data_IF_314416823334
#
_entry.id   IF_314416823334
#
_cell.length_a   1.000
_cell.length_b   1.000
_cell.length_c   1.000
_cell.angle_alpha   90.00
_cell.angle_beta   90.00
_cell.angle_gamma   90.00
#
_symmetry.space_group_name_H-M   'P 1'
#
loop_
_entity.id
_entity.type
_entity.pdbx_description
1 polymer ?
#
# COMPACT_ATOMS: atom_id res chain seq x y z
N UNK A 1 2.41 0.79 -13.76
CA UNK A 1 2.02 0.14 -13.04
C UNK A 1 1.18 -0.95 -13.37
N UNK A 2 1.48 -1.78 -14.06
CA UNK A 2 0.64 -2.74 -14.71
C UNK A 2 0.41 -3.95 -14.02
N UNK A 3 0.46 -4.37 -12.64
CA UNK A 3 0.08 -4.74 -11.88
C UNK A 3 -0.78 -4.39 -10.78
N UNK A 4 -0.71 -3.26 -10.50
CA UNK A 4 -1.99 -2.75 -10.05
C UNK A 4 -3.15 -2.65 -11.20
N UNK A 5 -3.00 -2.02 -12.17
CA UNK A 5 -3.74 -2.32 -13.40
C UNK A 5 -4.86 -3.40 -13.34
N UNK A 6 -3.82 -4.76 -13.35
CA UNK A 6 -4.24 -6.23 -13.64
C UNK A 6 -5.08 -6.14 -12.70
N UNK A 7 -4.47 -5.98 -11.40
CA UNK A 7 -5.69 -6.58 -10.04
C UNK A 7 -6.35 -5.33 -10.04
N UNK A 8 -6.86 -3.95 -10.30
CA UNK A 8 -8.36 -3.44 -11.05
C UNK A 8 -9.06 -3.89 -11.58
N UNK A 9 -8.39 -4.74 -12.72
CA UNK A 9 -9.48 -5.07 -13.53
C UNK A 9 -10.02 -6.64 -13.29
N UNK A 10 -8.98 -7.24 -11.95
CA UNK A 10 -9.75 -8.65 -11.87
C UNK A 10 -11.07 -8.58 -10.66
N UNK A 11 -11.00 -7.01 -9.74
CA UNK A 11 -11.66 -7.14 -9.15
C UNK A 11 -13.25 -6.96 -9.86
N UNK A 12 -14.39 -6.72 -9.23
CA UNK A 12 -15.31 -7.06 -9.39
C UNK A 12 -15.91 -5.11 -9.14
N UNK A 13 -17.22 -4.54 -9.71
CA UNK A 13 -16.59 -2.90 -9.67
C UNK A 13 -17.55 -2.51 -8.42
N UNK A 14 -17.80 -3.55 -7.77
CA UNK A 14 -18.13 -2.68 -5.91
C UNK A 14 -16.49 -3.37 -5.24
N UNK A 15 -16.00 -4.06 -5.44
CA UNK A 15 -15.14 -4.72 -4.72
C UNK A 15 -13.71 -3.67 -5.32
N UNK A 16 -14.16 -2.97 -6.23
CA UNK A 16 -12.88 -2.48 -6.90
C UNK A 16 -13.12 -1.30 -6.27
N UNK A 17 -13.86 -0.44 -6.16
CA UNK A 17 -14.50 0.50 -5.35
C UNK A 17 -14.33 0.46 -3.63
N UNK A 18 -14.34 -0.65 -3.10
CA UNK A 18 -14.46 -0.81 -1.74
C UNK A 18 -12.60 -1.13 -1.61
N UNK A 19 -12.01 -1.50 -2.51
CA UNK A 19 -10.20 -1.18 -2.49
C UNK A 19 -9.80 -0.35 -2.37
N UNK A 20 -10.34 0.59 -3.32
CA UNK A 20 -9.72 2.04 -3.14
C UNK A 20 -10.40 2.55 -2.02
N UNK A 21 -11.41 2.60 -1.58
CA UNK A 21 -11.86 3.24 -0.69
C UNK A 21 -10.61 3.02 0.69
N UNK A 22 -10.45 1.64 0.79
CA UNK A 22 -9.85 1.33 1.89
C UNK A 22 -8.71 1.54 1.97
N UNK A 23 -8.17 1.93 0.22
CA UNK A 23 -6.94 2.60 0.48
C UNK A 23 -6.84 3.86 0.32
N UNK A 24 -7.81 4.85 0.58
CA UNK A 24 -7.80 5.86 0.86
C UNK A 24 -8.31 7.28 -0.29
N UNK A 25 -8.90 6.35 -1.31
CA UNK A 25 -7.97 7.03 -2.56
C UNK A 25 -9.74 6.32 -3.72
N UNK A 26 -9.18 6.77 -4.63
CA UNK A 26 -10.27 6.47 -5.72
C UNK A 26 -10.37 5.71 -6.53
N UNK A 27 -11.09 4.55 -7.75
CA UNK A 27 -10.45 3.76 -8.11
C UNK A 27 -10.64 4.65 -9.68
N UNK A 28 -10.35 6.11 -10.23
CA UNK A 28 -10.13 6.62 -10.78
C UNK A 28 -8.68 7.23 -10.87
N UNK A 29 -8.34 7.68 -9.57
CA UNK A 29 -6.99 8.15 -9.25
C UNK A 29 -5.78 6.89 -9.30
N UNK A 30 -6.42 5.62 -9.00
CA UNK A 30 -5.69 4.25 -9.05
C UNK A 30 -4.95 4.21 -10.60
N UNK A 31 -6.74 4.32 -11.76
CA UNK A 31 -6.40 3.76 -12.67
C UNK A 31 -5.49 5.03 -13.36
N UNK A 32 -5.73 6.31 -13.02
CA UNK A 32 -4.60 7.30 -13.84
C UNK A 32 -3.39 7.45 -13.48
N UNK A 33 -3.15 6.49 -12.01
CA UNK A 33 -1.78 7.16 -11.88
C UNK A 33 -1.06 5.60 -12.36
N UNK A 34 -2.25 4.33 -12.13
CA UNK A 34 -1.24 3.65 -12.92
C UNK A 34 -0.78 3.55 -14.90
N UNK A 35 -1.95 4.52 -15.29
CA UNK A 35 -1.67 4.50 -16.62
C UNK A 35 -0.64 5.85 -17.02
N UNK A 36 -0.69 6.71 -16.48
CA UNK A 36 0.70 7.52 -16.78
C UNK A 36 1.86 6.96 -15.80
N UNK A 37 1.74 6.21 -15.06
CA UNK A 37 2.93 6.04 -14.31
C UNK A 37 3.48 7.25 -13.31
N UNK A 38 2.74 7.24 -12.36
CA UNK A 38 2.46 8.41 -11.63
C UNK A 38 3.39 8.36 -10.49
N UNK A 39 4.21 8.67 -9.62
CA UNK A 39 4.41 8.13 -8.55
C UNK A 39 3.83 8.38 -7.36
N UNK A 40 3.22 7.39 -6.78
CA UNK A 40 2.52 7.27 -5.59
C UNK A 40 3.14 7.58 -4.42
N UNK A 41 2.40 8.14 -3.17
CA UNK A 41 3.20 8.23 -2.27
C UNK A 41 3.87 6.56 -1.69
N UNK A 42 4.40 7.17 -0.44
CA UNK A 42 4.85 5.34 0.40
C UNK A 42 3.70 5.32 1.00
N UNK A 43 3.12 5.89 1.68
CA UNK A 43 2.18 5.22 2.36
C UNK A 43 1.17 4.77 1.37
N UNK A 44 0.94 5.30 0.52
CA UNK A 44 -0.29 4.57 -0.40
C UNK A 44 0.10 3.18 -1.04
N UNK A 45 1.24 3.48 -1.13
CA UNK A 45 1.75 2.04 -1.66
C UNK A 45 1.79 0.97 -0.65
N UNK A 46 1.86 1.01 0.43
CA UNK A 46 1.79 0.71 1.96
C UNK A 46 0.31 -0.11 1.76
N UNK A 47 -0.24 1.02 1.71
CA UNK A 47 -1.76 0.33 1.69
C UNK A 47 -2.51 -0.30 0.53
N UNK A 48 -2.00 0.04 -0.52
CA UNK A 48 -2.41 -1.07 -1.67
C UNK A 48 -1.69 -2.30 -1.42
N UNK A 49 -0.49 -2.57 -1.32
CA UNK A 49 -0.24 -3.93 -0.77
C UNK A 49 -1.03 -4.69 0.35
N UNK A 50 -0.92 -4.02 0.98
CA UNK A 50 -1.95 -4.80 2.52
C UNK A 50 -3.67 -5.05 1.60
N UNK A 51 -3.93 -3.58 1.22
CA UNK A 51 -5.17 -4.18 0.82
C UNK A 51 -5.07 -5.34 -0.62
N UNK A 52 -4.30 -5.42 -1.11
CA UNK A 52 -4.59 -6.67 -2.05
C UNK A 52 -3.96 -7.77 -1.39
N UNK A 53 -3.43 -7.79 -0.36
CA UNK A 53 -3.22 -9.03 0.59
C UNK A 53 -1.79 -9.71 -0.58
N UNK A 54 -1.03 -8.60 -0.74
CA UNK A 54 0.56 -8.74 -1.59
C UNK A 54 0.03 -8.82 -2.85
N UNK A 55 -1.01 -8.99 -3.58
CA UNK A 55 -0.58 -9.77 -4.89
C UNK A 55 -0.28 -8.55 -5.59
N UNK A 56 -0.28 -7.22 -5.21
CA UNK A 56 0.26 -6.16 -5.96
C UNK A 56 1.60 -5.65 -5.08
N UNK A 57 2.78 -5.74 -5.61
CA UNK A 57 4.21 -5.88 -4.86
C UNK A 57 4.60 -4.35 -4.52
N UNK A 58 5.27 -3.79 -3.96
CA UNK A 58 5.67 -2.35 -3.33
C UNK A 58 6.59 -2.58 -4.48
N UNK A 59 7.51 -3.41 -4.65
CA UNK A 59 8.38 -2.97 -6.18
C UNK A 59 7.75 -2.12 -7.37
N UNK A 60 6.47 -3.07 -7.49
CA UNK A 60 5.42 -3.47 -8.92
C UNK A 60 5.15 -1.69 -8.80
N UNK A 61 4.59 -0.99 -7.66
CA UNK A 61 4.40 0.11 -7.25
C UNK A 61 5.14 1.27 -7.37
N UNK A 62 6.24 1.19 -6.60
CA UNK A 62 7.54 2.26 -6.69
C UNK A 62 9.19 1.68 -6.75
N UNK A 63 9.46 0.85 -7.80
CA UNK A 63 10.82 0.59 -7.83
C UNK A 63 11.90 1.38 -7.57
N UNK A 64 12.88 0.79 -7.03
CA UNK A 64 13.77 1.85 -6.51
C UNK A 64 14.24 1.85 -5.21
N UNK A 65 12.55 1.91 -4.36
CA UNK A 65 12.69 2.16 -3.12
C UNK A 65 13.02 0.91 -2.28
N UNK A 66 14.08 1.38 -1.19
CA UNK A 66 14.20 -0.48 -0.27
C UNK A 66 13.49 -0.08 0.44
N UNK A 67 12.45 -1.41 0.07
CA UNK A 67 11.27 -1.29 0.41
C UNK A 67 11.52 -2.44 1.51
N UNK A 68 12.53 -3.45 1.75
CA UNK A 68 13.08 -3.99 2.94
C UNK A 68 13.49 -3.32 4.07
N UNK A 69 14.34 -2.11 3.96
CA UNK A 69 14.70 -1.44 4.83
C UNK A 69 13.56 -0.61 5.48
N UNK A 70 12.68 -0.30 4.97
CA UNK A 70 11.73 0.58 5.04
C UNK A 70 10.20 -0.47 5.99
N UNK A 71 10.36 -1.49 5.65
CA UNK A 71 9.73 -2.82 6.60
C UNK A 71 10.14 -2.67 7.54
N UNK A 72 11.38 -2.61 7.76
CA UNK A 72 12.11 -3.42 8.92
C UNK A 72 12.38 -2.47 9.88
N UNK A 73 12.07 -1.35 9.21
CA UNK A 73 12.00 -0.11 10.20
C UNK A 73 10.72 0.41 10.93
N UNK A 74 10.15 0.14 9.89
CA UNK A 74 8.66 0.33 10.51
C UNK A 74 8.06 -0.95 11.52
N UNK A 75 8.87 -1.86 11.11
CA UNK A 75 8.29 -2.81 12.41
C UNK A 75 9.37 -3.26 13.41
N UNK A 76 10.43 -2.47 13.68
CA UNK A 76 10.55 -1.92 14.69
C UNK A 76 10.51 -0.98 15.23
N UNK A 77 9.96 -0.19 14.74
CA UNK A 77 9.45 1.00 15.19
C UNK A 77 8.07 0.84 15.82
N UNK A 78 7.31 -0.09 15.17
CA UNK A 78 5.93 -0.42 15.88
C UNK A 78 5.96 -1.45 17.28
N UNK A 79 7.12 -2.30 17.26
CA UNK A 79 6.98 -2.61 18.46
C UNK A 79 7.93 -2.17 19.39
N UNK A 80 8.68 -0.99 19.05
CA UNK A 80 8.95 -0.24 20.24
C UNK A 80 8.32 0.60 20.82
N UNK A 81 7.23 1.06 19.82
CA UNK A 81 6.00 1.78 20.50
C UNK A 81 4.90 0.88 21.29
N UNK A 82 5.31 -0.12 20.81
CA UNK A 82 4.04 -1.15 21.19
C UNK A 82 5.17 -1.48 23.16
N UNK A 83 6.07 -1.99 22.90
CA UNK A 83 6.89 -1.55 24.42
C UNK A 83 6.17 -0.65 25.22
N UNK A 84 6.91 0.64 24.45
CA UNK A 84 6.22 1.86 25.05
C UNK A 84 4.96 2.16 25.69
N UNK A 85 4.19 1.82 25.12
CA UNK A 85 3.03 2.06 25.43
C UNK A 85 2.76 0.79 26.46
N UNK A 86 2.97 -0.19 26.61
CA UNK A 86 2.98 -0.94 27.63
C UNK A 86 3.89 -0.74 28.83
N UNK A 87 4.84 -0.21 28.80
CA UNK A 87 5.36 0.25 29.97
C UNK A 87 5.56 1.73 30.42
N UNK A 88 4.45 2.31 29.77
CA UNK A 88 4.36 3.81 30.20
C UNK A 88 3.05 3.47 30.98
N UNK A 89 2.10 2.35 30.13
CA UNK A 89 1.59 2.12 31.23
C UNK A 89 1.99 2.23 32.52
N UNK A 90 2.85 1.45 31.89
CA UNK A 90 4.10 2.00 32.78
C UNK A 90 5.15 2.70 33.11
#
# INVERSE_FOLDING_TARGET
MDKLLAYLNSLQGEEREDFARRCGTSVGYLRKAGSVKQQLSEGLCLRIYAESAGKVGLEDLRPGVDWQYLRDALANTVHTSTETVANQGA
#
